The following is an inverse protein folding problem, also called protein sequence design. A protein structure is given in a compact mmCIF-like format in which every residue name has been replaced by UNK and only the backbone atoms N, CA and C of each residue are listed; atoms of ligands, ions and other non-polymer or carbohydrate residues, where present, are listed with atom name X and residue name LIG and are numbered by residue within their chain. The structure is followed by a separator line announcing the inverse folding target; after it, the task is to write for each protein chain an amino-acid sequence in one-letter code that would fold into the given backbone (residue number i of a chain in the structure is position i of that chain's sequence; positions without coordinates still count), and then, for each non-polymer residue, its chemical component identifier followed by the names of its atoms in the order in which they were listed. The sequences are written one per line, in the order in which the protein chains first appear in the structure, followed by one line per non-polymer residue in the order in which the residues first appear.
data_IF_201353552692
#
_entry.id   IF_201353552692
#
_cell.length_a   1.000
_cell.length_b   1.000
_cell.length_c   1.000
_cell.angle_alpha   90.00
_cell.angle_beta   90.00
_cell.angle_gamma   90.00
#
_symmetry.space_group_name_H-M   'P 1'
#
loop_
_entity.id
_entity.type
_entity.pdbx_description
1 polymer ?
#
# COMPACT_ATOMS: atom_id res chain seq x y z
N UNK A 1 2.11 53.40 48.25
CA UNK A 1 0.78 52.67 48.46
C UNK A 1 0.98 52.34 47.32
N UNK A 2 0.04 51.16 47.15
CA UNK A 2 -0.68 50.44 46.62
C UNK A 2 -1.13 51.27 44.88
N UNK A 3 -0.49 50.50 44.26
CA UNK A 3 -1.24 49.20 43.31
C UNK A 3 -2.38 49.68 42.73
N UNK A 4 -2.19 49.63 41.11
CA UNK A 4 -3.08 48.42 40.25
C UNK A 4 -2.77 48.27 38.78
N UNK A 5 -2.51 46.78 38.55
CA UNK A 5 -2.46 46.13 37.85
C UNK A 5 -3.57 46.30 36.59
N UNK A 6 -3.79 46.60 35.55
CA UNK A 6 -4.93 46.15 34.80
C UNK A 6 -4.87 46.45 33.04
N UNK A 7 -5.15 46.12 32.27
CA UNK A 7 -5.63 45.09 31.82
C UNK A 7 -5.76 44.29 30.55
N UNK A 8 -4.85 43.12 29.97
CA UNK A 8 -5.52 42.85 29.25
C UNK A 8 -5.91 43.48 28.25
N UNK A 9 -5.30 43.62 26.83
CA UNK A 9 -5.62 43.71 25.45
C UNK A 9 -5.34 42.76 24.70
N UNK A 10 -5.39 41.66 24.78
CA UNK A 10 -4.63 40.79 24.04
C UNK A 10 -5.57 40.42 23.00
N UNK A 11 -5.99 40.77 21.66
CA UNK A 11 -6.78 40.66 20.69
C UNK A 11 -5.64 40.81 19.55
N UNK A 12 -5.48 39.52 19.00
CA UNK A 12 -4.56 39.45 17.79
C UNK A 12 -4.73 37.46 17.87
N UNK A 13 -5.66 36.81 17.98
CA UNK A 13 -6.00 35.37 18.60
C UNK A 13 -7.13 35.15 17.44
N UNK A 14 -7.77 35.50 16.65
CA UNK A 14 -8.63 35.05 16.28
C UNK A 14 -8.53 34.95 14.45
N UNK A 15 -7.62 34.27 14.03
CA UNK A 15 -7.49 34.07 12.13
C UNK A 15 -7.09 32.24 12.09
N UNK A 16 -6.66 31.33 12.67
CA UNK A 16 -5.70 30.48 12.72
C UNK A 16 -6.67 29.22 12.72
N UNK A 17 -8.42 29.47 12.79
CA UNK A 17 -9.17 28.03 12.99
C UNK A 17 -9.95 28.11 11.44
N UNK A 18 -9.69 28.09 10.57
CA UNK A 18 -10.61 27.57 9.33
C UNK A 18 -9.36 27.42 8.02
N UNK A 19 -8.84 26.32 8.19
CA UNK A 19 -8.90 25.65 6.68
C UNK A 19 -8.60 24.53 7.65
N UNK A 20 -9.23 23.47 7.70
CA UNK A 20 -9.67 22.16 7.78
C UNK A 20 -10.08 22.24 6.23
N UNK A 21 -9.53 21.94 5.21
CA UNK A 21 -10.08 21.49 4.15
C UNK A 21 -10.16 20.32 4.46
N UNK A 22 -12.07 19.98 4.08
CA UNK A 22 -12.04 18.43 3.87
C UNK A 22 -11.96 18.15 2.05
N UNK A 23 -10.59 18.54 1.78
CA UNK A 23 -10.21 17.86 0.63
C UNK A 23 -10.42 16.16 1.30
N UNK A 24 -11.49 15.80 0.36
CA UNK A 24 -11.69 14.00 -0.07
C UNK A 24 -10.35 13.94 -0.23
N UNK A 25 -9.28 13.75 1.00
CA UNK A 25 -8.14 13.59 1.00
C UNK A 25 -8.27 11.88 1.07
N UNK A 26 -7.26 11.02 0.39
CA UNK A 26 -7.09 9.91 0.96
C UNK A 26 -6.52 9.66 2.28
N UNK A 27 -7.58 8.57 2.73
CA UNK A 27 -7.56 8.64 4.14
C UNK A 27 -7.07 6.69 4.10
N UNK A 28 -5.88 5.77 4.60
CA UNK A 28 -5.27 5.28 4.21
C UNK A 28 -6.22 4.33 5.55
N UNK A 29 -7.09 2.61 5.40
CA UNK A 29 -7.55 1.82 6.35
C UNK A 29 -6.37 1.48 7.01
N UNK A 30 -6.51 1.72 8.90
CA UNK A 30 -5.84 1.16 9.91
C UNK A 30 -6.29 0.41 10.54
N UNK A 31 -4.88 -0.85 10.58
CA UNK A 31 -5.11 -2.10 11.38
C UNK A 31 -4.01 -1.96 12.48
N UNK A 32 -3.94 -2.87 13.51
CA UNK A 32 -3.14 -2.87 14.33
C UNK A 32 -2.04 -3.84 13.59
N UNK A 33 -2.29 -4.66 12.98
CA UNK A 33 -1.31 -5.70 12.04
C UNK A 33 -1.83 -5.46 10.59
N UNK A 34 -0.37 -4.82 9.72
CA UNK A 34 -0.96 -4.38 8.32
C UNK A 34 0.36 -5.86 7.71
N UNK A 35 -0.70 -6.51 6.33
CA UNK A 35 0.45 -7.08 5.67
C UNK A 35 -0.40 -6.94 3.85
N UNK A 36 0.54 -5.88 3.43
CA UNK A 36 0.76 -5.76 2.31
C UNK A 36 1.98 -5.15 1.38
N UNK A 37 2.53 -6.25 1.22
CA UNK A 37 3.94 -6.43 0.70
C UNK A 37 3.56 -7.22 -0.66
N UNK A 38 4.37 -7.18 -0.93
CA UNK A 38 4.36 -7.90 -2.92
C UNK A 38 6.45 -7.81 -3.35
N UNK A 39 5.73 -9.03 -3.25
CA UNK A 39 7.21 -9.42 -4.47
C UNK A 39 6.97 -9.75 -5.65
N UNK A 40 8.00 -9.11 -6.54
CA UNK A 40 7.62 -9.56 -8.37
C UNK A 40 8.82 -10.01 -8.88
N UNK A 41 9.13 -11.11 -9.45
CA UNK A 41 10.08 -11.10 -9.99
C UNK A 41 9.93 -10.84 -11.84
N UNK A 42 10.90 -10.74 -12.14
CA UNK A 42 10.15 -10.55 -13.60
C UNK A 42 11.14 -11.19 -14.37
N UNK A 43 11.56 -12.22 -15.43
CA UNK A 43 12.11 -13.07 -16.19
C UNK A 43 11.75 -12.96 -18.10
N UNK A 44 12.38 -13.08 -18.51
CA UNK A 44 12.07 -13.57 -20.22
C UNK A 44 11.95 -14.62 -20.23
N UNK A 45 11.45 -14.80 -21.63
CA UNK A 45 11.10 -16.64 -22.09
C UNK A 45 11.91 -17.62 -21.83
N UNK A 46 13.48 -17.41 -21.67
CA UNK A 46 14.37 -18.37 -21.50
C UNK A 46 14.46 -18.34 -19.79
N UNK A 47 13.64 -17.46 -18.91
CA UNK A 47 13.72 -17.89 -17.58
C UNK A 47 14.92 -16.95 -16.61
N UNK A 48 15.63 -16.08 -17.96
CA UNK A 48 16.72 -14.99 -17.32
C UNK A 48 15.93 -13.72 -16.28
N UNK A 49 16.88 -13.37 -15.12
CA UNK A 49 16.15 -12.75 -14.47
C UNK A 49 16.82 -11.21 -15.08
N UNK A 50 15.63 -10.46 -15.36
CA UNK A 50 15.32 -9.18 -16.15
C UNK A 50 15.79 -8.13 -14.98
N UNK A 51 15.52 -8.02 -13.62
CA UNK A 51 15.89 -7.22 -12.14
C UNK A 51 17.35 -7.35 -12.30
N UNK A 52 18.11 -8.42 -12.41
CA UNK A 52 20.01 -7.83 -12.45
C UNK A 52 20.09 -6.77 -13.35
N UNK A 53 19.14 -6.72 -14.23
CA UNK A 53 19.91 -5.70 -15.13
C UNK A 53 19.79 -4.16 -14.80
N UNK A 54 21.00 -3.29 -14.38
CA UNK A 54 20.78 -2.00 -13.92
C UNK A 54 19.92 -1.26 -14.96
N UNK A 55 19.82 -1.17 -16.18
CA UNK A 55 18.94 -0.74 -17.23
C UNK A 55 17.38 -0.71 -17.00
N UNK A 56 17.24 -2.01 -16.57
CA UNK A 56 15.55 -2.53 -16.35
C UNK A 56 15.26 -1.36 -15.26
N UNK A 57 16.24 -2.27 -13.72
CA UNK A 57 15.92 -1.44 -12.65
C UNK A 57 16.23 0.20 -12.63
N UNK A 58 16.95 0.97 -13.79
CA UNK A 58 16.40 2.27 -13.57
C UNK A 58 15.11 2.88 -14.37
N UNK A 59 14.16 2.09 -15.00
CA UNK A 59 13.29 2.31 -15.10
C UNK A 59 11.70 1.86 -14.54
N UNK A 60 12.11 1.61 -13.29
CA UNK A 60 11.43 1.11 -12.40
C UNK A 60 10.44 1.85 -11.23
N UNK A 61 9.53 2.54 -11.74
CA UNK A 61 8.51 3.10 -10.84
C UNK A 61 6.99 2.67 -10.12
N UNK A 62 6.77 2.80 -8.93
CA UNK A 62 5.71 2.17 -8.47
C UNK A 62 5.39 3.08 -7.74
N UNK A 63 3.97 3.56 -8.40
CA UNK A 63 2.70 4.36 -7.63
C UNK A 63 2.15 4.38 -7.36
N UNK A 64 1.29 4.45 -6.08
CA UNK A 64 -0.03 4.37 -5.72
C UNK A 64 -0.91 5.50 -5.97
N UNK A 65 -2.09 4.84 -6.74
CA UNK A 65 -3.28 5.63 -7.44
C UNK A 65 -3.85 6.50 -5.79
N UNK A 66 -4.07 5.92 -5.05
CA UNK A 66 -5.07 6.45 -3.53
C UNK A 66 -4.48 7.41 -3.08
N UNK A 67 -2.57 7.23 -2.51
CA UNK A 67 -2.25 8.31 -1.97
C UNK A 67 -1.80 9.07 -3.08
N UNK A 68 -1.81 9.25 -4.48
CA UNK A 68 -1.03 9.54 -5.54
C UNK A 68 0.43 10.08 -5.17
N UNK A 69 1.20 8.93 -4.29
CA UNK A 69 2.59 8.89 -4.63
C UNK A 69 3.24 7.74 -4.88
N UNK A 70 4.53 8.00 -5.29
CA UNK A 70 5.98 6.92 -5.25
C UNK A 70 5.43 6.17 -3.85
N UNK A 71 5.81 4.95 -4.48
CA UNK A 71 5.61 3.89 -3.47
C UNK A 71 7.08 3.16 -3.49
N UNK A 72 8.17 3.56 -2.03
CA UNK A 72 9.23 2.92 -2.28
C UNK A 72 9.45 1.81 -2.52
N UNK A 73 10.47 1.18 -3.21
CA UNK A 73 10.47 -0.36 -3.73
C UNK A 73 12.07 -0.37 -3.47
N UNK A 74 12.45 -2.19 -2.97
CA UNK A 74 13.60 -2.00 -2.92
C UNK A 74 13.96 -3.72 -4.00
N UNK A 75 15.16 -4.05 -4.36
CA UNK A 75 15.29 -5.21 -5.21
C UNK A 75 16.23 -6.13 -4.21
N UNK A 76 15.63 -7.30 -4.16
CA UNK A 76 16.33 -7.92 -3.17
C UNK A 76 16.06 -9.29 -3.61
N UNK A 77 17.59 -10.26 -3.30
CA UNK A 77 18.08 -11.12 -3.94
C UNK A 77 17.70 -12.34 -2.50
N UNK A 78 16.62 -13.04 -3.26
CA UNK A 78 16.12 -13.92 -2.59
C UNK A 78 16.87 -15.59 -3.07
N UNK A 79 17.02 -15.93 -2.12
CA UNK A 79 17.51 -17.50 -2.53
C UNK A 79 16.61 -18.80 -1.95
N UNK A 80 16.43 -19.53 -2.94
CA UNK A 80 15.50 -20.27 -2.39
C UNK A 80 16.16 -21.86 -3.08
N UNK A 81 16.52 -23.12 -2.32
CA UNK A 81 16.81 -24.46 -2.40
C UNK A 81 17.90 -23.82 -4.18
N UNK A 82 19.65 -23.22 -3.52
CA UNK A 82 20.38 -22.95 -4.50
C UNK A 82 19.66 -22.21 -6.21
N UNK A 83 18.68 -21.74 -6.34
CA UNK A 83 18.11 -20.79 -6.86
C UNK A 83 18.29 -19.36 -6.38
N UNK A 84 18.93 -18.34 -6.79
CA UNK A 84 18.76 -17.13 -6.27
C UNK A 84 18.13 -16.55 -7.39
N UNK A 85 17.48 -15.44 -6.86
CA UNK A 85 16.54 -14.20 -8.03
C UNK A 85 16.38 -13.48 -7.50
N UNK A 86 16.11 -11.87 -8.29
CA UNK A 86 16.28 -10.82 -7.91
C UNK A 86 14.71 -11.04 -7.69
N UNK A 87 13.84 -10.01 -6.96
CA UNK A 87 12.25 -9.26 -6.50
C UNK A 87 12.31 -8.25 -6.13
N UNK A 88 11.72 -7.17 -7.09
CA UNK A 88 10.91 -6.20 -6.88
C UNK A 88 9.94 -5.99 -5.42
N UNK A 89 10.91 -5.54 -4.39
CA UNK A 89 9.90 -6.04 -3.17
C UNK A 89 9.20 -4.39 -2.75
N UNK A 90 7.81 -4.05 -2.42
CA UNK A 90 7.18 -3.45 -2.15
C UNK A 90 6.11 -3.19 -1.21
N UNK A 91 5.59 -2.10 -0.67
CA UNK A 91 4.21 -2.31 0.13
C UNK A 91 3.22 -1.95 -0.57
N UNK A 92 2.17 -2.17 -1.11
CA UNK A 92 1.41 -1.42 -1.92
C UNK A 92 0.04 -0.50 -0.59
N UNK A 93 -0.15 0.56 -1.82
CA UNK A 93 -0.92 1.35 -0.35
C UNK A 93 -2.60 0.25 -0.21
N UNK A 94 -2.59 1.07 1.45
CA UNK A 94 -4.06 0.69 2.02
C UNK A 94 -4.95 1.15 0.95
N UNK A 95 -6.56 0.41 0.75
CA UNK A 95 -7.65 1.10 0.58
C UNK A 95 -8.09 1.91 1.42
N UNK A 96 -8.32 2.91 0.89
CA UNK A 96 -9.61 3.80 1.53
C UNK A 96 -10.39 3.63 2.66
N UNK A 97 -10.22 4.52 3.62
CA UNK A 97 -11.59 3.97 5.05
C UNK A 97 -12.92 4.20 4.70
N UNK A 98 -13.16 5.09 3.28
CA UNK A 98 -14.39 5.19 2.66
C UNK A 98 -15.03 4.23 2.06
N UNK A 99 -13.58 3.53 1.26
CA UNK A 99 -14.12 2.57 0.07
C UNK A 99 -14.08 0.76 0.98
N UNK A 100 -13.77 1.08 1.99
CA UNK A 100 -13.98 -0.25 2.50
C UNK A 100 -15.61 -0.66 2.97
N UNK A 101 -15.24 -1.95 2.22
CA UNK A 101 -17.01 -2.53 2.74
C UNK A 101 -17.35 -3.70 3.71
N UNK A 102 -17.68 -3.90 4.94
CA UNK A 102 -17.79 -4.39 6.34
C UNK A 102 -19.23 -5.54 6.14
N UNK A 103 -18.90 -5.94 7.09
CA UNK A 103 -20.20 -6.98 7.53
C UNK A 103 -20.99 -5.77 8.54
N UNK A 104 -21.70 -6.90 8.84
CA UNK A 104 -22.90 -6.30 9.97
C UNK A 104 -22.33 -5.84 11.11
N UNK A 105 -21.26 -6.68 11.84
CA UNK A 105 -20.45 -6.60 13.25
C UNK A 105 -19.38 -5.59 12.89
N UNK A 106 -18.52 -5.41 11.75
CA UNK A 106 -18.08 -4.85 11.36
C UNK A 106 -16.37 -6.12 11.72
N UNK A 107 -16.48 -7.51 11.84
CA UNK A 107 -15.51 -8.64 12.25
C UNK A 107 -14.99 -8.49 11.34
N UNK A 108 -15.11 -8.25 9.69
CA UNK A 108 -14.88 -8.60 8.55
C UNK A 108 -14.98 -7.49 7.55
N UNK A 109 -14.14 -7.20 6.77
CA UNK A 109 -14.11 -6.11 5.79
C UNK A 109 -12.96 -6.54 4.48
N UNK A 110 -13.68 -5.91 3.26
CA UNK A 110 -12.86 -5.59 2.05
C UNK A 110 -12.67 -4.84 1.29
N UNK A 111 -11.35 -4.06 0.78
CA UNK A 111 -11.27 -3.00 0.27
C UNK A 111 -10.40 -3.34 -0.59
N UNK A 112 -10.11 -2.35 -1.86
CA UNK A 112 -9.23 -2.50 -3.02
C UNK A 112 -8.41 -1.13 -2.71
N UNK A 113 -7.12 -1.17 -3.55
CA UNK A 113 -6.14 -0.33 -3.73
C UNK A 113 -5.95 -0.88 -4.91
N UNK A 114 -4.98 0.43 -5.80
CA UNK A 114 -4.44 0.18 -6.92
C UNK A 114 -3.48 0.87 -7.03
N UNK A 115 -2.32 0.08 -8.07
CA UNK A 115 -1.40 0.29 -7.85
C UNK A 115 -0.78 0.51 -9.65
N UNK A 116 0.19 1.63 -9.91
CA UNK A 116 0.20 1.47 -11.40
C UNK A 116 2.12 1.68 -11.16
N UNK A 117 2.58 0.36 -11.99
CA UNK A 117 3.86 -0.04 -11.91
C UNK A 117 4.29 0.12 -13.20
N UNK A 118 5.50 0.63 -13.65
CA UNK A 118 5.96 1.20 -14.94
C UNK A 118 7.48 0.34 -15.08
N UNK A 119 7.86 -0.79 -15.70
CA UNK A 119 9.59 -1.17 -15.79
C UNK A 119 9.28 -1.74 -17.20
N UNK A 120 10.26 -1.05 -17.62
CA UNK A 120 11.04 -2.04 -19.05
C UNK A 120 9.97 -1.20 -19.92
N UNK A 121 9.64 0.16 -19.84
CA UNK A 121 8.71 0.23 -20.95
C UNK A 121 7.46 0.20 -21.21
N UNK A 122 6.99 -0.85 -19.78
CA UNK A 122 5.71 -1.34 -20.25
C UNK A 122 4.79 -0.45 -18.71
N UNK A 123 3.66 -0.24 -18.38
CA UNK A 123 2.84 0.20 -17.57
C UNK A 123 1.70 -0.95 -17.05
N UNK A 124 1.89 -1.39 -16.18
CA UNK A 124 0.69 -2.28 -15.86
C UNK A 124 0.00 -1.68 -14.43
N UNK A 125 -1.15 -1.87 -14.19
CA UNK A 125 -2.41 -1.60 -13.31
C UNK A 125 -2.59 -2.67 -12.31
N UNK A 126 -1.69 -2.78 -11.12
CA UNK A 126 -2.27 -3.58 -10.17
C UNK A 126 -3.09 -3.42 -9.81
N UNK A 127 -4.89 -4.29 -8.93
CA UNK A 127 -5.49 -4.25 -8.32
C UNK A 127 -5.37 -5.00 -7.27
N UNK A 128 -4.94 -4.77 -6.46
CA UNK A 128 -5.05 -5.08 -5.09
C UNK A 128 -6.23 -5.19 -3.95
N UNK A 129 -6.52 -6.30 -3.89
CA UNK A 129 -7.83 -6.80 -2.72
C UNK A 129 -7.42 -6.86 -2.02
N UNK A 130 -7.87 -6.23 -0.46
CA UNK A 130 -7.46 -6.71 1.16
C UNK A 130 -8.39 -7.07 1.82
N UNK A 131 -8.23 -8.05 2.43
CA UNK A 131 -8.77 -8.10 3.71
C UNK A 131 -8.97 -8.22 4.67
N UNK A 132 -9.98 -7.98 5.72
CA UNK A 132 -10.22 -6.95 6.77
C UNK A 132 -10.21 -7.84 8.27
N UNK A 133 -9.79 -8.15 9.11
CA UNK A 133 -10.33 -9.22 9.96
C UNK A 133 -10.37 -8.55 11.28
N UNK A 134 -11.01 -8.54 12.42
CA UNK A 134 -11.02 -8.13 14.03
C UNK A 134 -11.48 -9.34 14.77
N UNK A 135 -10.62 -10.17 15.52
CA UNK A 135 -11.20 -11.41 16.69
C UNK A 135 -11.89 -10.56 17.69
N UNK A 136 -12.16 -9.34 17.90
CA UNK A 136 -12.96 -9.16 19.31
C UNK A 136 -13.32 -7.49 18.57
N UNK A 137 -14.00 -7.00 18.44
CA UNK A 137 -14.29 -5.79 17.78
C UNK A 137 -14.60 -4.70 18.99
N UNK A 138 -13.94 -5.55 20.92
CA UNK A 138 -14.43 -4.37 21.88
C UNK A 138 -12.80 -4.72 22.37
N UNK A 139 -12.02 -5.10 21.57
CA UNK A 139 -10.38 -5.11 21.52
C UNK A 139 -9.33 -4.32 20.71
N UNK A 140 -8.92 -3.34 21.05
CA UNK A 140 -7.57 -2.62 20.66
C UNK A 140 -6.68 -3.38 20.34
N UNK A 141 -6.22 -3.92 19.36
CA UNK A 141 -5.28 -4.48 19.10
C UNK A 141 -5.30 -5.85 18.16
N UNK A 142 -6.42 -6.47 18.01
CA UNK A 142 -7.00 -7.84 17.63
C UNK A 142 -7.17 -7.92 16.17
N UNK A 143 -7.10 -6.91 15.44
CA UNK A 143 -7.51 -6.56 13.84
C UNK A 143 -6.05 -6.36 13.04
N UNK A 144 -6.59 -7.16 11.91
CA UNK A 144 -5.71 -7.37 10.73
C UNK A 144 -6.50 -7.51 9.49
N UNK A 145 -5.69 -6.04 8.97
CA UNK A 145 -5.78 -5.94 6.85
C UNK A 145 -4.49 -7.05 6.60
N UNK A 146 -5.02 -7.72 5.42
CA UNK A 146 -4.11 -8.76 4.60
C UNK A 146 -4.45 -8.23 2.89
N UNK A 147 -3.26 -7.84 2.33
CA UNK A 147 -3.37 -7.83 0.93
C UNK A 147 -3.74 -9.94 0.73
N UNK A 148 -4.74 -9.87 -0.06
CA UNK A 148 -5.53 -11.42 -0.50
C UNK A 148 -5.30 -11.64 -1.74
N UNK A 149 -5.25 -10.81 -2.92
CA UNK A 149 -5.21 -10.99 -3.96
C UNK A 149 -4.50 -9.77 -5.09
N UNK A 150 -3.77 -9.85 -6.17
CA UNK A 150 -3.41 -9.00 -7.16
C UNK A 150 -3.86 -9.11 -8.14
N UNK A 151 -4.72 -8.81 -8.90
CA UNK A 151 -5.33 -8.96 -10.02
C UNK A 151 -4.66 -7.70 -11.23
N UNK A 152 -3.88 -8.41 -12.61
CA UNK A 152 -3.19 -7.65 -13.61
C UNK A 152 -4.13 -8.58 -14.92
N UNK A 153 -4.54 -7.39 -15.90
CA UNK A 153 -4.87 -8.08 -17.02
C UNK A 153 -5.58 -9.13 -16.73
N UNK A 154 -6.61 -9.53 -16.41
CA UNK A 154 -7.18 -10.45 -15.81
C UNK A 154 -6.85 -11.83 -15.44
N UNK A 155 -5.62 -11.76 -15.26
CA UNK A 155 -5.13 -12.47 -14.33
C UNK A 155 -4.97 -12.31 -12.87
N UNK A 156 -5.08 -13.37 -12.02
CA UNK A 156 -4.85 -13.10 -10.30
C UNK A 156 -4.45 -14.12 -9.73
N UNK A 157 -3.58 -13.81 -9.17
CA UNK A 157 -2.62 -14.10 -7.75
C UNK A 157 -2.60 -13.97 -6.59
N UNK A 158 -3.14 -15.03 -5.16
CA UNK A 158 -3.45 -14.71 -4.24
C UNK A 158 -2.27 -14.99 -2.92
N UNK A 159 -2.21 -14.17 -2.17
CA UNK A 159 -1.17 -14.45 -1.16
C UNK A 159 -1.39 -15.43 0.12
N UNK A 160 -0.89 -16.38 0.02
CA UNK A 160 -1.11 -16.95 2.17
C UNK A 160 -1.10 -16.09 3.14
N UNK A 161 -2.26 -16.44 4.25
CA UNK A 161 -2.54 -15.39 5.26
C UNK A 161 -1.38 -15.48 5.69
N UNK A 162 -1.38 -14.41 6.33
CA UNK A 162 0.22 -13.61 7.18
C UNK A 162 1.75 -13.66 6.20
N UNK A 163 1.72 -13.81 4.19
CA UNK A 163 2.69 -13.61 4.06
C UNK A 163 2.79 -12.72 2.53
N UNK A 164 3.27 -12.23 2.46
CA UNK A 164 4.14 -11.53 0.80
C UNK A 164 3.46 -12.23 -0.18
N UNK A 165 2.71 -11.32 -0.95
CA UNK A 165 2.21 -11.89 -2.60
C UNK A 165 3.58 -11.72 -3.40
N UNK A 166 3.65 -13.45 -3.69
CA UNK A 166 4.59 -13.56 -4.89
C UNK A 166 3.98 -13.33 -6.26
N UNK A 167 4.63 -12.86 -7.31
CA UNK A 167 4.50 -12.53 -8.50
C UNK A 167 5.45 -12.95 -9.56
N UNK A 168 5.24 -13.50 -10.45
CA UNK A 168 5.91 -13.46 -11.87
C UNK A 168 5.57 -12.91 -13.10
N UNK A 169 6.29 -11.38 -13.01
CA UNK A 169 5.87 -10.40 -14.27
C UNK A 169 5.74 -11.31 -15.17
N UNK A 170 5.97 -11.79 -15.98
CA UNK A 170 5.78 -12.63 -17.35
C UNK A 170 4.72 -13.26 -17.18
N UNK A 171 4.26 -13.41 -16.29
CA UNK A 171 2.61 -14.08 -16.36
C UNK A 171 1.56 -13.18 -16.95
N UNK A 172 1.98 -11.88 -17.12
CA UNK A 172 0.94 -10.64 -17.13
C UNK A 172 1.03 -10.15 -18.73
N UNK A 173 2.64 -10.42 -19.05
CA UNK A 173 3.02 -9.35 -20.18
C UNK A 173 2.42 -10.58 -21.38
N UNK A 174 1.63 -10.68 -22.42
CA UNK A 174 1.66 -10.81 -23.88
C UNK A 174 2.78 -10.41 -24.54
#
# INVERSE_FOLDING_TARGET
MYGIKGFMGVVALVLCVASCNKDDSYSPFHASAIHNGVLLSYTDAAGNDLLASESVAATISVYGEPSEKNIPFEIENIAVNEISRNYLSFNVDLPDINDMVFNEDKSNGKGESMVKLNIDERVLMLKCKFVFRCADSESLGSNIIQLDTVECNGISKSAKWNSQLIMDLADYID
#
